data_IF_640880909815
#
_entry.id   IF_640880909815
#
_cell.length_a   1.000
_cell.length_b   1.000
_cell.length_c   1.000
_cell.angle_alpha   90.00
_cell.angle_beta   90.00
_cell.angle_gamma   90.00
#
_symmetry.space_group_name_H-M   'P 1'
#
loop_
_entity.id
_entity.type
_entity.pdbx_description
1 polymer ?
#
# COMPACT_ATOMS: atom_id res chain seq x y z
N UNK A 1 13.42 -6.98 13.95
CA UNK A 1 11.74 -6.43 13.43
C UNK A 1 11.97 -5.13 12.71
N UNK A 2 11.21 -5.21 11.01
CA UNK A 2 11.19 -4.27 10.36
C UNK A 2 10.24 -3.47 11.15
N UNK A 3 10.71 -1.94 10.67
CA UNK A 3 9.72 -0.89 11.21
C UNK A 3 9.68 -0.03 9.89
N UNK A 4 8.57 1.01 9.91
CA UNK A 4 8.17 1.59 8.67
C UNK A 4 9.10 3.20 9.44
N UNK A 5 9.86 3.45 8.47
CA UNK A 5 10.82 4.66 8.11
C UNK A 5 9.85 5.57 7.84
N UNK A 6 9.55 6.41 8.78
CA UNK A 6 8.15 7.36 8.62
C UNK A 6 8.93 8.79 7.56
N UNK A 7 10.04 8.85 7.86
CA UNK A 7 10.15 10.56 7.51
C UNK A 7 10.10 9.59 5.90
N UNK A 8 11.26 8.51 5.39
CA UNK A 8 11.09 8.43 3.91
C UNK A 8 10.16 8.14 3.32
N UNK A 9 9.08 7.39 4.30
CA UNK A 9 7.58 7.23 3.69
C UNK A 9 6.89 8.48 2.77
N UNK A 10 7.00 9.64 3.80
CA UNK A 10 6.40 10.70 3.61
C UNK A 10 7.26 11.16 2.67
N UNK A 11 8.65 11.46 2.37
CA UNK A 11 9.56 12.08 1.40
C UNK A 11 8.85 11.19 0.00
N UNK A 12 8.58 9.92 0.10
CA UNK A 12 8.06 9.16 -1.05
C UNK A 12 6.63 9.64 -1.54
N UNK A 13 6.25 9.71 -0.79
CA UNK A 13 4.56 9.99 -1.01
C UNK A 13 4.62 11.32 -1.62
N UNK A 14 5.09 12.03 -0.76
CA UNK A 14 5.56 13.82 -1.54
C UNK A 14 5.64 13.80 -2.99
N UNK A 15 6.68 12.97 -3.24
CA UNK A 15 7.32 12.57 -4.29
C UNK A 15 6.41 12.49 -5.54
N UNK A 16 6.28 10.61 -5.22
CA UNK A 16 5.64 10.15 -6.30
C UNK A 16 3.44 10.57 -6.16
N UNK A 17 2.80 11.29 -5.64
CA UNK A 17 1.75 11.10 -5.84
C UNK A 17 1.74 13.18 -5.91
N UNK A 18 2.89 13.67 -6.07
CA UNK A 18 2.39 15.29 -6.23
C UNK A 18 1.65 15.94 -5.52
N UNK A 19 1.92 15.37 -3.95
CA UNK A 19 0.80 16.32 -2.68
C UNK A 19 1.61 17.09 -2.08
N UNK A 20 1.72 17.78 -1.36
CA UNK A 20 1.71 18.42 -0.04
C UNK A 20 2.78 17.61 0.78
N UNK A 21 3.67 18.22 1.56
CA UNK A 21 4.57 17.43 2.83
C UNK A 21 3.42 17.49 3.54
N UNK A 22 2.09 18.37 3.61
CA UNK A 22 1.04 18.20 4.98
C UNK A 22 0.35 17.04 4.45
N UNK A 23 -0.51 17.04 3.28
CA UNK A 23 -1.26 15.96 2.78
C UNK A 23 -0.25 14.22 2.95
N UNK A 24 1.07 14.32 2.80
CA UNK A 24 1.75 13.11 2.76
C UNK A 24 2.15 12.74 4.21
N UNK A 25 2.54 13.51 5.33
CA UNK A 25 2.12 13.53 6.75
C UNK A 25 1.06 12.60 7.28
N UNK A 26 -0.13 13.27 6.37
CA UNK A 26 -1.40 12.63 6.67
C UNK A 26 -1.68 10.92 6.38
N UNK A 27 -1.13 11.12 5.47
CA UNK A 27 -0.85 10.02 4.34
C UNK A 27 0.06 8.42 4.98
N UNK A 28 1.29 9.35 5.20
CA UNK A 28 1.86 8.59 6.08
C UNK A 28 1.46 7.66 8.00
N UNK A 29 1.04 8.96 8.74
CA UNK A 29 0.25 8.29 9.35
C UNK A 29 -0.68 7.06 9.55
N UNK A 30 -1.61 7.40 8.48
CA UNK A 30 -2.82 6.32 7.88
C UNK A 30 -2.17 4.85 7.87
N UNK A 31 -1.00 5.04 7.13
CA UNK A 31 -0.07 3.72 6.78
C UNK A 31 0.25 3.04 8.02
N UNK A 32 0.69 3.67 9.00
CA UNK A 32 1.36 3.74 9.87
C UNK A 32 0.33 2.94 10.82
N UNK A 33 -0.76 3.62 10.59
CA UNK A 33 -1.60 2.94 11.63
C UNK A 33 -2.51 1.84 11.15
N UNK A 34 -3.12 1.55 10.18
CA UNK A 34 -3.72 0.50 9.37
C UNK A 34 -2.86 -0.63 8.87
N UNK A 35 -1.47 -0.32 8.63
CA UNK A 35 -0.62 -1.45 8.02
C UNK A 35 -0.57 -2.66 8.75
N UNK A 36 -1.07 -3.94 8.43
CA UNK A 36 -0.51 -4.87 8.89
C UNK A 36 0.66 -5.05 9.04
N UNK A 37 1.47 -5.56 10.00
CA UNK A 37 3.25 -5.85 10.10
C UNK A 37 3.85 -6.98 9.11
N UNK A 38 3.04 -7.89 8.70
CA UNK A 38 3.81 -8.56 7.29
C UNK A 38 3.66 -7.54 6.16
N UNK A 39 2.94 -6.48 5.92
CA UNK A 39 3.58 -6.03 4.85
C UNK A 39 4.58 -4.30 5.06
N UNK A 40 4.91 -4.53 6.23
CA UNK A 40 5.73 -3.32 6.44
C UNK A 40 7.12 -3.30 5.51
N UNK A 41 7.52 -5.14 4.77
CA UNK A 41 8.77 -5.29 4.12
C UNK A 41 8.38 -4.77 2.47
N UNK A 42 6.66 -5.01 2.10
CA UNK A 42 6.64 -4.21 0.74
C UNK A 42 6.69 -2.66 0.98
N UNK A 43 6.37 -1.86 2.10
CA UNK A 43 6.67 -0.55 2.07
C UNK A 43 7.77 -0.29 2.46
N UNK A 44 8.54 -0.63 2.80
CA UNK A 44 10.11 -0.73 3.01
C UNK A 44 11.01 -0.50 1.18
N UNK A 45 10.16 -2.11 0.52
CA UNK A 45 10.65 -2.54 -0.92
C UNK A 45 9.74 -0.92 -1.68
N UNK A 46 9.34 -0.30 -1.52
CA UNK A 46 8.53 0.17 -2.26
C UNK A 46 9.43 2.04 -2.29
N UNK A 47 9.66 2.37 -0.84
CA UNK A 47 10.09 3.35 -0.40
C UNK A 47 11.85 3.30 -1.09
N UNK A 48 11.84 2.20 -1.34
CA UNK A 48 14.04 1.75 -2.12
C UNK A 48 13.50 2.09 -3.66
N UNK A 49 12.51 1.28 -4.08
CA UNK A 49 12.27 1.44 -5.58
C UNK A 49 12.26 -0.26 -5.49
N UNK A 50 12.56 -1.27 -5.09
CA UNK A 50 12.73 -2.45 -4.91
C UNK A 50 11.78 -3.29 -6.08
N UNK A 51 11.62 -4.64 -6.35
CA UNK A 51 10.49 -5.28 -6.27
C UNK A 51 9.49 -5.36 -5.36
N UNK A 52 8.42 -5.56 -5.48
CA UNK A 52 7.48 -5.77 -4.68
C UNK A 52 7.30 -7.14 -4.12
N UNK A 53 7.52 -7.70 -3.37
CA UNK A 53 7.00 -9.16 -3.02
C UNK A 53 5.97 -9.83 -2.32
N UNK A 54 5.22 -10.95 -3.30
CA UNK A 54 3.93 -11.19 -2.92
C UNK A 54 3.99 -11.93 -1.87
N UNK A 55 3.20 -10.82 -0.89
CA UNK A 55 2.44 -11.18 0.21
C UNK A 55 1.21 -11.54 0.53
N UNK A 56 0.79 -12.32 0.89
CA UNK A 56 -0.74 -12.60 0.33
C UNK A 56 -1.58 -12.54 1.71
N UNK A 57 -2.71 -11.69 1.45
CA UNK A 57 -3.70 -11.23 2.68
C UNK A 57 -4.94 -12.12 1.50
N UNK A 58 -5.69 -13.47 2.02
CA UNK A 58 -6.35 -14.47 1.63
C UNK A 58 -5.87 -14.46 0.06
N UNK A 59 -6.19 -14.23 -0.84
CA UNK A 59 -6.20 -14.56 -2.48
C UNK A 59 -5.01 -13.45 -2.86
N UNK A 60 -5.04 -12.47 -2.57
CA UNK A 60 -4.18 -11.20 -2.91
C UNK A 60 -2.97 -10.75 -2.90
N UNK A 61 -1.94 -9.97 -3.22
CA UNK A 61 -0.73 -9.75 -2.89
C UNK A 61 -0.90 -8.30 -3.64
N UNK A 62 0.20 -7.40 -3.28
CA UNK A 62 0.49 -5.38 -3.72
C UNK A 62 0.51 -6.58 -5.13
N UNK A 63 1.36 -7.05 -5.66
CA UNK A 63 1.69 -7.19 -7.33
C UNK A 63 0.81 -7.97 -8.05
N UNK A 64 0.14 -8.42 -7.48
CA UNK A 64 -1.39 -9.24 -7.87
C UNK A 64 -2.12 -8.20 -8.46
N UNK A 65 -2.85 -6.86 -7.07
CA UNK A 65 -4.03 -6.08 -7.35
C UNK A 65 -3.22 -5.17 -8.33
N UNK A 66 -2.15 -4.56 -8.21
CA UNK A 66 -1.16 -3.45 -9.32
C UNK A 66 -1.70 -4.32 -10.56
N UNK A 67 -1.38 -5.56 -10.90
CA UNK A 67 -1.37 -6.69 -12.04
C UNK A 67 -2.66 -6.31 -12.69
N UNK A 68 -3.82 -6.12 -11.69
CA UNK A 68 -5.20 -6.26 -11.91
C UNK A 68 -5.67 -4.72 -12.57
N UNK A 69 -5.03 -4.13 -11.60
CA UNK A 69 -5.28 -2.11 -12.32
C UNK A 69 -4.25 -2.01 -13.70
N UNK A 70 -3.37 -2.83 -13.57
CA UNK A 70 -2.31 -2.16 -15.09
C UNK A 70 -1.73 -0.57 -14.51
N UNK A 71 -1.37 -0.69 -12.61
CA UNK A 71 -1.20 0.77 -12.23
C UNK A 71 0.16 0.66 -11.65
N UNK A 72 0.34 1.51 -11.38
CA UNK A 72 1.60 1.81 -10.15
C UNK A 72 1.30 2.25 -8.53
N UNK A 73 0.09 2.24 -8.95
CA UNK A 73 -0.79 3.12 -7.27
C UNK A 73 -0.46 2.71 -6.31
N UNK A 74 0.63 2.17 -6.07
CA UNK A 74 1.19 1.36 -4.39
C UNK A 74 -0.15 2.04 -3.16
N UNK A 75 -0.15 3.07 -3.49
CA UNK A 75 -0.71 3.74 -1.56
C UNK A 75 -2.48 3.21 -2.15
N UNK A 76 -3.51 3.45 -3.19
CA UNK A 76 -4.03 2.54 -3.01
C UNK A 76 -4.45 1.02 -3.51
N UNK A 77 -3.35 0.42 -3.69
CA UNK A 77 -3.35 -0.99 -3.30
C UNK A 77 -2.95 -1.58 -1.68
N UNK A 78 -2.32 -0.71 -1.26
CA UNK A 78 -1.77 -1.00 0.39
C UNK A 78 -3.25 -0.66 1.23
N UNK A 79 -4.21 0.43 0.49
CA UNK A 79 -5.34 0.49 1.48
C UNK A 79 -6.15 -0.60 1.12
N UNK A 80 -6.44 -1.16 0.13
CA UNK A 80 -7.20 -2.49 -0.10
C UNK A 80 -6.54 -3.89 0.25
N UNK A 81 -5.09 -3.95 0.63
CA UNK A 81 -4.60 -4.98 1.73
C UNK A 81 -5.12 -4.66 3.15
N UNK A 82 -4.84 -3.42 3.52
CA UNK A 82 -5.19 -3.07 4.97
C UNK A 82 -6.75 -3.58 4.61
N UNK A 83 -7.51 -3.05 4.32
CA UNK A 83 -8.89 -3.51 4.24
C UNK A 83 -9.33 -5.19 4.12
N UNK A 84 -8.54 -5.74 3.21
CA UNK A 84 -8.18 -7.36 3.71
C UNK A 84 -8.14 -7.50 4.89
N UNK A 85 -7.08 -7.15 5.51
CA UNK A 85 -6.53 -7.73 6.91
C UNK A 85 -7.26 -7.59 7.82
N UNK A 86 -7.80 -6.22 8.10
CA UNK A 86 -9.30 -6.10 8.98
C UNK A 86 -10.25 -6.82 8.87
N UNK A 87 -10.93 -7.48 8.08
CA UNK A 87 -12.04 -8.68 7.63
C UNK A 87 -12.58 -8.07 6.42
N UNK A 88 -12.86 -7.05 5.81
CA UNK A 88 -13.60 -5.95 5.31
C UNK A 88 -13.09 -6.85 3.83
N UNK A 89 -13.52 -8.25 3.59
CA UNK A 89 -13.26 -9.42 2.85
C UNK A 89 -13.60 -7.97 1.41
N UNK A 90 -15.30 -8.45 1.23
CA UNK A 90 -15.87 -8.17 0.29
C UNK A 90 -16.29 -6.84 -0.39
N UNK A 91 -15.87 -5.86 0.46
CA UNK A 91 -15.43 -4.24 0.24
C UNK A 91 -13.84 -4.38 -0.86
N UNK A 92 -12.73 -4.46 -0.27
CA UNK A 92 -11.98 -4.82 -1.01
C UNK A 92 -11.87 -5.54 -1.48
N UNK A 93 -12.46 -6.90 -2.31
CA UNK A 93 -12.39 -7.34 -3.29
C UNK A 93 -13.27 -6.73 -4.63
N UNK A 94 -14.50 -5.99 -4.18
CA UNK A 94 -15.45 -5.06 -4.88
C UNK A 94 -14.08 -3.65 -5.42
N UNK A 95 -13.47 -3.45 -4.83
CA UNK A 95 -12.72 -2.42 -4.80
C UNK A 95 -11.19 -2.64 -5.93
N UNK A 96 -11.10 -3.92 -5.94
CA UNK A 96 -9.56 -4.95 -6.51
C UNK A 96 -10.30 -4.62 -8.06
N UNK A 97 -12.04 -4.77 -8.62
CA UNK A 97 -12.47 -5.72 -9.26
C UNK A 97 -13.27 -4.53 -10.10
N UNK A 98 -13.40 -3.62 -9.41
CA UNK A 98 -13.93 -2.54 -10.07
C UNK A 98 -12.88 -1.32 -10.78
N UNK A 99 -11.96 -1.37 -9.96
CA UNK A 99 -11.04 -0.60 -10.98
C UNK A 99 -9.92 -1.44 -12.13
N UNK A 100 -10.38 -2.83 -12.28
CA UNK A 100 -9.64 -3.61 -13.46
C UNK A 100 -9.95 -2.80 -14.55
N UNK A 101 -8.70 -2.74 -15.43
CA UNK A 101 -8.46 -1.81 -16.58
C UNK A 101 -8.00 -2.96 -18.01
#
# INVERSE_FOLDING_TARGET
MIQIDVQKLEEKIHIEYHMSMEAAHERTLQVEKRCPKQLYINVYQWIKGDEISDIYIGKYSLPMILDIWKSNDFLRALEVMCELSQGDTEKAELKIWEMRR
#
